data_IF_299894795994
#
_entry.id   IF_299894795994
#
_cell.length_a   1.000
_cell.length_b   1.000
_cell.length_c   1.000
_cell.angle_alpha   90.00
_cell.angle_beta   90.00
_cell.angle_gamma   90.00
#
_symmetry.space_group_name_H-M   'P 1'
#
loop_
_entity.id
_entity.type
_entity.pdbx_description
1 polymer ?
#
# COMPACT_ATOMS: atom_id res chain seq x y z
N UNK A 1 -3.51 -36.53 15.04
CA UNK A 1 -3.57 -35.76 15.33
C UNK A 1 -3.61 -35.63 14.89
N UNK A 2 -3.59 -35.14 14.78
CA UNK A 2 -3.55 -34.73 14.21
C UNK A 2 -3.64 -34.22 13.89
N UNK A 3 -2.67 -34.44 14.00
CA UNK A 3 -3.12 -33.98 13.03
C UNK A 3 -2.58 -33.73 12.67
N UNK A 4 -2.44 -33.78 12.99
CA UNK A 4 -2.11 -33.33 12.01
C UNK A 4 -1.97 -32.59 11.87
N UNK A 5 -1.62 -32.58 11.54
CA UNK A 5 -1.30 -32.22 11.10
C UNK A 5 -1.22 -31.81 11.07
N UNK A 6 -0.96 -32.08 11.17
CA UNK A 6 -0.83 -31.18 10.36
C UNK A 6 0.04 -30.88 10.24
N UNK A 7 -0.13 -30.40 10.48
CA UNK A 7 0.42 -29.80 9.39
C UNK A 7 1.07 -29.48 9.95
N UNK A 8 1.29 -29.43 9.91
CA UNK A 8 1.37 -29.04 9.59
C UNK A 8 2.57 -28.22 9.77
N UNK A 9 2.29 -28.75 10.20
CA UNK A 9 2.72 -27.73 10.05
C UNK A 9 3.46 -27.60 9.63
N UNK A 10 3.67 -27.89 9.99
CA UNK A 10 4.29 -27.23 9.96
C UNK A 10 4.96 -26.60 9.92
N UNK A 11 5.33 -26.98 9.52
CA UNK A 11 6.30 -26.01 9.55
C UNK A 11 6.39 -25.41 9.29
N UNK A 12 6.97 -25.76 8.59
CA UNK A 12 7.22 -24.91 8.59
C UNK A 12 7.81 -24.33 8.68
N UNK A 13 8.20 -23.70 8.50
CA UNK A 13 9.26 -22.88 9.27
C UNK A 13 9.15 -21.66 8.98
N UNK A 14 9.30 -21.11 9.39
CA UNK A 14 9.48 -20.08 9.64
C UNK A 14 9.45 -19.74 9.12
N UNK A 15 8.97 -20.93 9.32
CA UNK A 15 9.32 -19.64 8.48
C UNK A 15 9.47 -18.37 8.31
N UNK A 16 9.02 -17.81 8.61
CA UNK A 16 9.51 -16.15 7.98
C UNK A 16 9.29 -15.33 8.98
N UNK A 17 9.27 -14.65 9.48
CA UNK A 17 9.16 -13.59 10.65
C UNK A 17 8.11 -12.73 9.22
N UNK A 18 7.22 -11.94 9.81
CA UNK A 18 6.52 -10.94 8.93
C UNK A 18 7.25 -9.44 8.41
N UNK A 19 7.04 -8.94 7.01
CA UNK A 19 7.95 -7.93 6.29
C UNK A 19 7.38 -6.81 7.36
N UNK A 20 7.97 -6.00 6.74
CA UNK A 20 7.28 -4.32 7.79
C UNK A 20 7.03 -4.05 6.27
N UNK A 21 6.11 -3.62 5.77
CA UNK A 21 5.35 -2.52 4.40
C UNK A 21 5.08 -1.24 4.47
N UNK A 22 5.37 -0.66 3.77
CA UNK A 22 4.57 0.99 3.75
C UNK A 22 4.42 0.95 2.27
N UNK A 23 3.18 1.24 2.25
CA UNK A 23 2.11 1.62 0.80
C UNK A 23 1.68 3.29 0.74
N UNK A 24 1.46 3.70 -0.32
CA UNK A 24 0.88 5.21 -0.36
C UNK A 24 -0.25 5.01 -1.36
N UNK A 25 -1.36 5.42 -0.70
CA UNK A 25 -2.65 5.01 -1.40
C UNK A 25 -3.09 6.78 -2.12
N UNK A 26 -4.09 6.65 -3.33
CA UNK A 26 -4.19 7.93 -3.62
C UNK A 26 -5.52 8.21 -4.54
N UNK A 27 -6.51 8.47 -4.53
CA UNK A 27 -7.49 9.12 -5.73
C UNK A 27 -7.87 10.02 -5.55
N UNK A 28 -7.90 10.29 -7.05
CA UNK A 28 -8.90 11.45 -7.89
C UNK A 28 -9.94 11.58 -7.87
N UNK A 29 -10.94 10.29 -7.35
CA UNK A 29 -12.59 10.34 -7.85
C UNK A 29 -13.28 11.02 -6.48
N UNK A 30 -14.11 11.53 -6.81
CA UNK A 30 -15.45 12.05 -6.06
C UNK A 30 -15.27 11.29 -4.79
N UNK A 31 -15.13 10.16 -4.56
CA UNK A 31 -16.01 8.86 -3.63
C UNK A 31 -14.02 8.52 -3.19
N UNK A 32 -13.02 9.39 -3.00
CA UNK A 32 -11.88 9.31 -2.69
C UNK A 32 -11.77 8.73 -1.70
N UNK A 33 -12.26 9.21 -0.20
CA UNK A 33 -12.18 8.53 0.79
C UNK A 33 -12.96 7.31 1.03
N UNK A 34 -14.03 7.29 0.67
CA UNK A 34 -14.58 5.94 0.84
C UNK A 34 -13.58 5.09 0.02
N UNK A 35 -13.33 5.14 -1.52
CA UNK A 35 -12.32 4.07 -1.72
C UNK A 35 -11.30 3.82 -0.86
N UNK A 36 -10.24 4.55 -0.41
CA UNK A 36 -9.29 4.71 -0.15
C UNK A 36 -9.56 3.66 1.51
N UNK A 37 -10.83 3.75 2.22
CA UNK A 37 -11.42 3.01 3.49
C UNK A 37 -11.73 1.58 2.28
N UNK A 38 -12.39 1.61 1.55
CA UNK A 38 -12.39 0.34 1.24
C UNK A 38 -11.17 -0.66 0.61
N UNK A 39 -10.32 0.31 0.29
CA UNK A 39 -8.74 -0.47 -0.13
C UNK A 39 -8.15 -1.30 0.86
N UNK A 40 -8.11 -0.34 1.93
CA UNK A 40 -7.36 -1.06 3.43
C UNK A 40 -7.75 -2.08 3.77
N UNK A 41 -9.36 -2.10 3.92
CA UNK A 41 -10.08 -2.96 3.96
C UNK A 41 -9.91 -4.20 3.29
N UNK A 42 -9.80 -4.23 1.99
CA UNK A 42 -9.45 -5.46 0.74
C UNK A 42 -8.02 -5.39 1.51
N UNK A 43 -7.19 -4.63 1.62
CA UNK A 43 -5.61 -4.99 2.29
C UNK A 43 -5.47 -6.17 3.82
N UNK A 44 -6.56 -5.51 4.06
CA UNK A 44 -6.21 -6.34 5.56
C UNK A 44 -6.17 -8.09 5.09
N UNK A 45 -6.69 -8.70 4.34
CA UNK A 45 -6.43 -9.68 4.30
C UNK A 45 -5.02 -10.51 3.79
N UNK A 46 -4.17 -9.69 3.29
CA UNK A 46 -2.83 -10.25 3.52
C UNK A 46 -1.52 -9.14 4.05
N UNK A 47 -2.37 -8.34 5.10
CA UNK A 47 -1.35 -7.33 5.82
C UNK A 47 -2.11 -6.98 6.75
N UNK A 48 -1.33 -7.56 8.18
CA UNK A 48 -1.69 -7.26 9.30
C UNK A 48 -1.31 -6.28 10.18
N UNK A 49 -1.91 -5.91 10.83
CA UNK A 49 -1.14 -4.42 12.18
C UNK A 49 -1.14 -3.17 11.55
N UNK A 50 -2.31 -3.00 10.34
CA UNK A 50 -2.29 -1.44 9.25
C UNK A 50 -2.76 -0.77 10.41
N UNK A 51 -1.37 0.24 10.00
CA UNK A 51 -1.77 1.55 10.53
C UNK A 51 -1.74 2.82 9.55
N UNK A 52 -3.04 3.67 9.21
CA UNK A 52 -3.23 4.72 8.70
C UNK A 52 -2.59 6.18 8.60
N UNK A 53 -2.43 6.86 7.87
CA UNK A 53 -1.90 8.36 8.50
C UNK A 53 -3.23 9.08 8.46
N UNK A 54 -2.93 10.74 8.67
CA UNK A 54 -4.08 11.01 8.24
C UNK A 54 -4.41 11.15 6.09
N UNK A 55 -5.69 11.53 5.75
CA UNK A 55 -5.42 11.64 4.58
C UNK A 55 -5.28 13.29 3.88
N UNK A 56 -4.20 13.69 2.78
CA UNK A 56 -3.81 14.95 2.72
C UNK A 56 -4.69 15.04 1.63
N UNK A 57 -5.32 16.44 1.17
CA UNK A 57 -5.30 16.61 -0.12
C UNK A 57 -4.28 17.51 -0.66
N UNK A 58 -3.93 16.83 -2.07
CA UNK A 58 -2.65 16.98 -2.60
C UNK A 58 -2.88 17.06 -4.76
N UNK A 59 -2.07 18.18 -4.72
CA UNK A 59 -2.37 18.54 -6.25
C UNK A 59 -1.89 17.03 -7.07
N UNK A 60 -2.73 17.20 -8.61
CA UNK A 60 -2.08 16.50 -9.60
C UNK A 60 -0.75 16.64 -9.71
N UNK A 61 0.25 15.47 -10.52
CA UNK A 61 1.45 15.03 -10.65
C UNK A 61 1.23 14.58 -12.02
N UNK A 62 1.92 15.22 -12.99
CA UNK A 62 1.73 14.65 -14.33
C UNK A 62 0.03 14.38 -15.00
N UNK A 63 -0.68 14.82 -14.83
CA UNK A 63 -1.72 14.55 -15.49
C UNK A 63 -2.75 15.86 -15.35
N UNK A 64 -3.57 16.24 -15.79
CA UNK A 64 -5.18 16.88 -15.88
C UNK A 64 -5.90 16.94 -15.10
N UNK A 65 -6.07 16.90 -13.83
CA UNK A 65 -7.17 16.32 -12.95
C UNK A 65 -7.53 17.12 -12.00
N UNK A 66 -8.45 16.91 -10.85
CA UNK A 66 -8.69 17.50 -10.00
C UNK A 66 -7.62 16.95 -8.92
N UNK A 67 -7.69 17.38 -7.51
CA UNK A 67 -6.71 16.88 -6.59
C UNK A 67 -7.13 15.44 -6.19
N UNK A 68 -5.91 15.12 -5.82
CA UNK A 68 -5.92 13.77 -4.84
C UNK A 68 -6.00 14.07 -3.73
N UNK A 69 -6.68 12.71 -3.18
CA UNK A 69 -6.82 12.38 -1.47
C UNK A 69 -5.75 11.06 -1.30
N UNK A 70 -4.39 11.38 -0.62
CA UNK A 70 -3.46 11.12 0.00
C UNK A 70 -3.02 10.02 1.21
N UNK A 71 -2.82 8.99 1.09
CA UNK A 71 -2.34 8.62 2.58
C UNK A 71 -1.11 7.65 2.46
N UNK A 72 -0.75 7.55 3.63
CA UNK A 72 0.34 6.18 3.80
C UNK A 72 -0.37 5.34 4.81
N UNK A 73 0.20 3.82 4.72
CA UNK A 73 -0.71 2.42 5.20
C UNK A 73 0.59 1.80 5.45
N UNK A 74 0.72 1.61 6.70
CA UNK A 74 1.97 0.90 6.85
C UNK A 74 1.55 -1.02 7.50
N UNK A 75 2.12 -2.13 7.93
CA UNK A 75 1.72 -2.94 8.46
C UNK A 75 2.79 -4.02 8.39
N UNK A 76 2.41 -5.04 8.34
CA UNK A 76 3.17 -6.58 8.47
C UNK A 76 2.70 -7.61 7.22
N UNK A 77 3.50 -8.52 6.49
CA UNK A 77 2.63 -9.57 5.53
C UNK A 77 3.94 -10.37 5.47
N UNK A 78 3.79 -11.72 5.16
CA UNK A 78 4.48 -12.52 4.87
C UNK A 78 4.29 -12.90 3.28
N UNK A 79 3.86 -11.74 2.49
CA UNK A 79 4.38 -12.03 1.26
C UNK A 79 5.40 -11.08 1.18
N UNK A 80 6.50 -12.23 -0.13
CA UNK A 80 7.62 -11.44 -0.70
C UNK A 80 7.14 -9.66 -1.51
N UNK A 81 8.31 -9.04 -1.71
CA UNK A 81 7.48 -7.85 -2.65
C UNK A 81 7.11 -8.19 -4.13
N UNK A 82 7.06 -9.21 -4.60
CA UNK A 82 6.57 -9.39 -5.97
C UNK A 82 5.14 -10.00 -5.41
N UNK A 83 4.87 -10.88 -4.93
CA UNK A 83 3.64 -11.41 -4.27
C UNK A 83 2.68 -10.08 -3.48
N UNK A 84 2.97 -9.28 -2.94
CA UNK A 84 2.72 -8.37 -2.41
C UNK A 84 2.35 -7.38 -3.69
N UNK A 85 3.32 -6.52 -4.64
CA UNK A 85 3.00 -5.88 -5.83
C UNK A 85 2.13 -6.68 -6.45
N UNK A 86 1.58 -7.76 -6.97
CA UNK A 86 0.29 -8.35 -7.39
C UNK A 86 -0.32 -8.43 -6.86
N UNK A 87 -0.44 -8.43 -5.07
CA UNK A 87 -1.99 -8.63 -4.22
C UNK A 87 -2.49 -6.81 -4.52
N UNK A 88 -1.38 -5.49 -4.29
CA UNK A 88 -1.87 -4.56 -4.60
C UNK A 88 -2.76 -4.22 -6.01
N UNK A 89 -2.00 -4.78 -6.73
CA UNK A 89 -2.44 -4.27 -8.02
C UNK A 89 -4.16 -4.77 -8.50
N UNK A 90 -4.04 -5.74 -7.55
CA UNK A 90 -5.61 -6.56 -7.92
C UNK A 90 -6.34 -5.95 -6.86
N UNK A 91 -5.83 -5.33 -5.68
CA UNK A 91 -6.88 -4.04 -5.01
C UNK A 91 -7.08 -2.92 -5.56
N UNK A 92 -6.60 -2.63 -6.43
CA UNK A 92 -6.47 -1.54 -7.25
C UNK A 92 -8.11 -1.74 -7.98
N UNK A 93 -7.65 -2.95 -8.80
CA UNK A 93 -9.09 -3.28 -9.69
C UNK A 93 -10.17 -3.63 -9.28
N UNK A 94 -9.89 -4.42 -7.88
CA UNK A 94 -11.15 -4.34 -7.19
C UNK A 94 -11.75 -2.81 -6.62
N UNK A 95 -10.86 -1.93 -6.79
CA UNK A 95 -11.73 -0.22 -5.80
C UNK A 95 -12.21 -0.07 -7.65
N UNK A 96 -11.80 -0.30 -9.05
CA UNK A 96 -12.36 -0.25 -9.89
C UNK A 96 -11.69 0.94 -10.78
N UNK A 97 -10.49 0.61 -10.34
CA UNK A 97 -9.64 0.76 -11.47
C UNK A 97 -9.66 0.13 -12.90
N UNK A 98 -9.48 0.98 -13.68
CA UNK A 98 -9.38 0.30 -15.33
C UNK A 98 -8.31 1.59 -15.81
N UNK A 99 -7.67 0.86 -17.20
CA UNK A 99 -7.25 1.72 -18.41
C UNK A 99 -7.89 2.66 -18.77
N UNK A 100 -9.12 3.00 -19.10
CA UNK A 100 -10.11 3.73 -19.80
C UNK A 100 -10.18 5.00 -19.40
N UNK A 101 -10.27 4.57 -17.47
CA UNK A 101 -10.71 5.64 -16.62
C UNK A 101 -9.45 6.12 -16.44
N UNK A 102 -8.17 5.87 -16.12
CA UNK A 102 -6.76 6.07 -16.15
C UNK A 102 -6.39 7.07 -17.57
N UNK A 103 -7.02 6.23 -18.87
CA UNK A 103 -6.82 7.50 -19.77
C UNK A 103 -7.58 8.84 -19.90
N UNK A 104 -8.84 8.89 -19.29
CA UNK A 104 -9.66 9.84 -18.90
C UNK A 104 -8.79 10.61 -17.50
N UNK A 105 -7.84 9.98 -17.38
CA UNK A 105 -7.07 10.56 -15.65
C UNK A 105 -8.03 10.56 -14.63
N UNK A 106 -8.98 9.46 -14.59
CA UNK A 106 -9.83 9.01 -13.35
C UNK A 106 -9.07 8.23 -12.71
N UNK A 107 -7.95 8.32 -11.37
CA UNK A 107 -7.80 7.29 -10.80
C UNK A 107 -8.39 6.91 -9.57
N UNK A 108 -8.69 6.16 -9.63
CA UNK A 108 -9.77 5.18 -9.02
C UNK A 108 -9.00 4.96 -7.60
N UNK A 109 -7.71 4.30 -7.91
CA UNK A 109 -7.19 3.91 -6.79
C UNK A 109 -5.70 3.84 -7.22
N UNK A 110 -4.58 4.44 -6.76
CA UNK A 110 -3.12 3.94 -6.60
C UNK A 110 -3.01 3.41 -5.78
N UNK A 111 -2.12 2.31 -5.88
CA UNK A 111 -1.31 1.58 -4.53
C UNK A 111 -0.20 1.37 -4.79
N UNK A 112 1.12 2.02 -3.98
CA UNK A 112 2.18 2.08 -4.66
C UNK A 112 2.93 1.53 -3.41
N UNK A 113 3.27 0.46 -3.96
CA UNK A 113 4.46 -0.21 -2.29
C UNK A 113 5.58 0.83 -2.17
N UNK A 114 6.35 1.59 -1.19
CA UNK A 114 7.28 2.03 -0.80
C UNK A 114 8.70 1.74 -0.47
N UNK A 115 8.15 0.51 0.75
CA UNK A 115 9.59 -0.15 1.11
C UNK A 115 8.47 -1.40 1.74
N UNK A 116 9.81 -2.53 1.71
CA UNK A 116 9.70 -3.60 1.78
C UNK A 116 10.38 -4.15 2.45
N UNK A 117 10.91 -4.00 4.30
CA UNK A 117 11.90 -4.43 4.74
C UNK A 117 12.28 -3.54 4.90
N UNK A 118 13.61 -3.21 4.64
CA UNK A 118 15.09 -2.13 4.44
C UNK A 118 14.59 -1.70 2.94
N UNK A 119 14.32 -2.44 2.32
CA UNK A 119 13.96 -2.06 0.85
C UNK A 119 13.44 -1.07 0.06
N UNK A 120 13.58 0.06 -0.23
CA UNK A 120 12.60 1.16 -1.27
C UNK A 120 12.49 1.07 -2.58
N UNK A 121 11.01 1.63 -2.99
CA UNK A 121 10.91 1.28 -4.46
C UNK A 121 10.09 3.01 -4.57
N UNK A 122 10.02 2.88 -5.74
CA UNK A 122 9.44 4.64 -6.30
C UNK A 122 10.04 5.85 -5.53
N UNK A 123 11.60 5.42 -5.88
CA UNK A 123 12.56 6.29 -4.72
C UNK A 123 12.45 7.74 -4.81
N UNK A 124 12.23 8.22 -6.41
CA UNK A 124 11.71 9.32 -6.63
C UNK A 124 10.62 10.12 -5.92
N UNK A 125 9.39 9.15 -5.48
CA UNK A 125 8.50 9.63 -5.18
C UNK A 125 8.59 10.15 -3.48
N UNK A 126 9.87 9.26 -3.10
CA UNK A 126 9.85 10.25 -1.59
C UNK A 126 10.35 11.00 -0.55
N UNK A 127 10.81 11.96 -2.09
CA UNK A 127 10.73 13.51 -2.19
C UNK A 127 9.23 14.62 -2.34
N UNK A 128 8.31 13.80 -2.63
CA UNK A 128 7.15 14.69 -2.51
C UNK A 128 6.74 15.16 -0.91
N UNK A 129 6.22 16.15 -1.67
CA UNK A 129 5.99 16.70 0.28
C UNK A 129 4.96 16.37 1.03
N UNK A 130 3.58 15.48 0.34
CA UNK A 130 2.79 15.58 0.89
C UNK A 130 3.52 13.60 1.82
N UNK A 131 4.66 12.79 1.00
CA UNK A 131 4.98 11.57 1.44
C UNK A 131 5.78 12.57 2.52
N UNK A 132 7.08 13.26 2.79
CA UNK A 132 7.83 13.84 3.89
C UNK A 132 6.95 13.91 4.75
N UNK A 133 5.65 14.90 4.75
CA UNK A 133 4.24 15.11 5.71
C UNK A 133 4.20 14.18 6.37
N UNK A 134 3.35 13.22 5.70
CA UNK A 134 2.96 12.06 6.46
C UNK A 134 4.01 10.69 7.15
N UNK A 135 5.23 11.03 6.59
CA UNK A 135 6.24 9.88 7.69
C UNK A 135 6.18 9.91 8.60
N UNK A 136 6.39 11.31 9.27
CA UNK A 136 6.48 11.04 10.77
C UNK A 136 5.61 10.61 11.61
N UNK A 137 4.07 10.55 10.70
CA UNK A 137 3.00 9.71 11.57
C UNK A 137 3.20 7.77 11.48
N UNK A 138 3.86 7.47 10.73
CA UNK A 138 4.20 6.27 10.68
C UNK A 138 5.61 6.17 11.60
N UNK A 139 4.87 4.70 12.31
CA UNK A 139 6.10 4.01 12.76
C UNK A 139 7.15 3.55 12.66
N UNK A 140 7.17 3.42 11.31
CA UNK A 140 8.75 3.33 10.66
C UNK A 140 10.09 3.11 11.07
N UNK A 141 10.66 2.56 11.38
CA UNK A 141 11.94 2.60 11.11
C UNK A 141 12.93 2.95 10.23
N UNK A 142 13.12 3.90 9.19
CA UNK A 142 13.74 3.71 8.10
C UNK A 142 14.73 3.39 8.39
N UNK A 143 15.41 2.83 7.38
CA UNK A 143 17.37 2.39 7.19
C UNK A 143 18.08 3.67 6.49
N UNK A 144 18.81 4.27 7.13
CA UNK A 144 19.69 5.22 6.69
C UNK A 144 19.96 5.05 4.90
N UNK A 145 19.47 6.49 4.82
CA UNK A 145 19.89 6.44 3.14
C UNK A 145 21.90 6.42 2.67
N UNK A 146 21.73 5.46 1.59
CA UNK A 146 23.26 5.32 1.67
C UNK A 146 23.44 5.56 -0.34
#
# INVERSE_FOLDING_TARGET
>A
MRASPPSCIISMPDTSAPHSVMMALGSNHADADALIEKAIQLMSRFITDLITTETLTTEPIGIQSGPFRNCLVTGHTVLDASQLIAALKKTERDCGDRKSLRRAHIIMMDIDLLLHDDRRYHTQDWQRSYIQQLLPQTNISLPPLT
#
